data_IF_215638350808
#
_entry.id   IF_215638350808
#
_cell.length_a   1.000
_cell.length_b   1.000
_cell.length_c   1.000
_cell.angle_alpha   90.00
_cell.angle_beta   90.00
_cell.angle_gamma   90.00
#
_symmetry.space_group_name_H-M   'P 1'
#
loop_
_entity.id
_entity.type
_entity.pdbx_description
1 polymer ?
#
# COMPACT_ATOMS: atom_id res chain seq x y z
N UNK A 1 55.89 69.09 -21.39
CA UNK A 1 55.64 68.36 -20.19
C UNK A 1 54.70 68.02 -19.50
N UNK A 2 55.31 66.75 -18.48
CA UNK A 2 54.48 65.98 -17.64
C UNK A 2 53.17 66.24 -17.40
N UNK A 3 51.99 65.50 -17.24
CA UNK A 3 51.66 64.49 -16.09
C UNK A 3 50.67 63.81 -16.43
N UNK A 4 50.50 62.32 -16.88
CA UNK A 4 50.28 61.44 -15.97
C UNK A 4 49.17 61.62 -14.95
N UNK A 5 47.86 60.80 -15.15
CA UNK A 5 47.41 60.25 -13.77
C UNK A 5 46.35 59.06 -14.38
N UNK A 6 46.64 58.12 -14.30
CA UNK A 6 46.46 56.65 -14.61
C UNK A 6 44.91 56.45 -13.68
N UNK A 7 43.54 55.79 -14.16
CA UNK A 7 42.99 54.82 -13.29
C UNK A 7 42.28 53.34 -14.13
N UNK A 8 43.02 52.79 -14.58
CA UNK A 8 42.16 51.73 -14.47
C UNK A 8 41.20 51.23 -13.76
N UNK A 9 39.81 50.50 -14.26
CA UNK A 9 38.77 49.50 -13.57
C UNK A 9 38.92 48.97 -14.74
N UNK A 10 39.05 47.46 -14.64
CA UNK A 10 39.01 46.82 -15.78
C UNK A 10 37.14 45.86 -15.21
N UNK A 11 36.03 46.10 -16.23
CA UNK A 11 35.11 45.27 -15.50
C UNK A 11 35.18 44.04 -16.64
N UNK A 12 35.54 42.92 -15.83
CA UNK A 12 35.43 41.74 -16.15
C UNK A 12 34.26 41.45 -16.49
N UNK A 13 33.86 40.87 -17.39
CA UNK A 13 32.57 40.23 -17.73
C UNK A 13 32.54 38.74 -17.28
N UNK A 14 32.43 38.45 -16.30
CA UNK A 14 32.20 36.65 -16.42
C UNK A 14 30.50 36.66 -16.69
N UNK A 15 30.93 35.80 -18.14
CA UNK A 15 30.20 35.05 -18.74
C UNK A 15 30.10 33.56 -18.09
N UNK A 16 29.06 33.91 -16.78
CA UNK A 16 29.30 32.20 -16.09
C UNK A 16 28.04 31.39 -16.79
N UNK A 17 28.77 30.75 -17.91
CA UNK A 17 27.75 28.97 -18.55
C UNK A 17 27.24 28.30 -17.27
N UNK A 18 25.91 29.04 -17.05
CA UNK A 18 25.11 28.09 -16.29
C UNK A 18 24.83 26.68 -17.09
N UNK A 19 24.92 25.86 -17.03
CA UNK A 19 24.77 24.48 -17.64
C UNK A 19 23.99 24.23 -16.48
N UNK A 20 22.58 24.37 -17.07
CA UNK A 20 21.38 23.88 -16.62
C UNK A 20 21.50 22.66 -17.34
N UNK A 21 21.84 21.94 -16.31
CA UNK A 21 21.48 20.09 -15.92
C UNK A 21 20.22 20.00 -15.38
N UNK A 22 19.29 19.87 -16.28
CA UNK A 22 17.67 19.25 -16.69
C UNK A 22 18.19 17.98 -16.43
N UNK A 23 18.01 17.98 -14.52
CA UNK A 23 17.98 16.18 -14.16
C UNK A 23 16.47 15.53 -14.67
N UNK A 24 16.72 14.79 -15.42
CA UNK A 24 16.08 13.98 -16.21
C UNK A 24 14.72 13.52 -14.68
N UNK A 25 13.86 14.57 -14.82
CA UNK A 25 12.51 14.24 -14.27
C UNK A 25 12.56 12.75 -13.76
N UNK A 26 13.26 11.66 -13.45
CA UNK A 26 12.71 9.89 -13.00
C UNK A 26 10.96 10.30 -13.47
N UNK A 27 10.86 10.04 -15.03
CA UNK A 27 9.18 9.47 -14.82
C UNK A 27 8.96 8.29 -13.73
N UNK A 28 7.99 9.01 -12.76
CA UNK A 28 7.58 7.50 -12.15
C UNK A 28 7.11 6.45 -12.60
N UNK A 29 7.81 5.11 -12.75
CA UNK A 29 7.54 4.22 -13.76
C UNK A 29 6.28 4.03 -13.42
N UNK A 30 5.19 3.81 -14.32
CA UNK A 30 4.06 3.12 -14.49
C UNK A 30 4.06 1.69 -13.71
N UNK A 31 3.14 1.67 -13.10
CA UNK A 31 2.62 0.32 -12.48
C UNK A 31 1.85 -0.29 -13.61
N UNK A 32 3.38 -1.40 -13.63
CA UNK A 32 2.86 -2.65 -14.66
C UNK A 32 2.08 -3.37 -14.50
N UNK A 33 1.86 -4.82 -14.92
CA UNK A 33 0.79 -5.82 -15.30
C UNK A 33 1.34 -6.69 -14.03
N UNK A 34 2.82 -6.86 -13.67
CA UNK A 34 3.67 -7.79 -12.88
C UNK A 34 3.77 -7.58 -11.65
N UNK A 35 3.76 -5.90 -11.58
CA UNK A 35 3.67 -4.96 -10.18
C UNK A 35 2.69 -5.09 -9.63
N UNK A 36 1.50 -4.79 -10.41
CA UNK A 36 0.34 -4.45 -10.00
C UNK A 36 -0.39 -6.11 -9.24
N UNK A 37 -0.08 -7.11 -10.14
CA UNK A 37 -0.21 -8.59 -9.63
C UNK A 37 0.59 -8.79 -8.16
N UNK A 38 1.59 -8.56 -8.06
CA UNK A 38 2.41 -8.26 -7.21
C UNK A 38 1.80 -7.61 -5.55
N UNK A 39 1.59 -6.36 -5.94
CA UNK A 39 0.98 -5.59 -4.71
C UNK A 39 -0.46 -6.04 -4.52
N UNK A 40 -1.27 -6.90 -5.51
CA UNK A 40 -2.51 -7.44 -4.91
C UNK A 40 -2.34 -8.86 -4.32
N UNK A 41 -1.12 -9.72 -3.76
CA UNK A 41 -0.86 -10.51 -3.48
C UNK A 41 -0.76 -10.03 -2.22
N UNK A 42 0.07 -9.10 -2.12
CA UNK A 42 0.91 -8.35 -0.75
C UNK A 42 -0.37 -8.06 0.15
N UNK A 43 -1.45 -7.13 -1.28
CA UNK A 43 -2.63 -6.64 -0.13
C UNK A 43 -3.30 -8.10 0.45
N UNK A 44 -3.65 -9.55 -0.47
CA UNK A 44 -4.17 -10.35 0.46
C UNK A 44 -3.42 -10.94 1.59
N UNK A 45 -2.33 -10.79 1.62
CA UNK A 45 -1.61 -11.51 3.09
C UNK A 45 -1.52 -10.04 3.91
N UNK A 46 -1.85 -9.32 3.19
CA UNK A 46 -2.16 -8.21 4.71
C UNK A 46 -3.51 -8.10 5.35
N UNK A 47 -4.18 -8.21 4.49
CA UNK A 47 -5.66 -8.69 4.65
C UNK A 47 -5.61 -9.60 5.24
N UNK A 48 -5.37 -10.65 5.30
CA UNK A 48 -5.64 -12.12 6.01
C UNK A 48 -4.74 -12.06 7.31
N UNK A 49 -3.51 -11.45 7.19
CA UNK A 49 -3.00 -11.25 8.44
C UNK A 49 -3.64 -10.18 9.72
N UNK A 50 -3.73 -9.29 8.90
CA UNK A 50 -4.79 -8.31 9.73
C UNK A 50 -6.22 -9.36 10.31
N UNK A 51 -6.66 -9.84 9.94
CA UNK A 51 -8.23 -10.88 10.45
C UNK A 51 -7.74 -11.97 11.16
N UNK A 52 -6.85 -12.27 10.58
CA UNK A 52 -6.33 -13.49 11.75
C UNK A 52 -5.89 -12.78 13.00
N UNK A 53 -5.35 -11.74 12.91
CA UNK A 53 -4.86 -10.94 13.83
C UNK A 53 -3.37 -10.92 14.31
N UNK A 54 -2.53 -11.69 13.53
CA UNK A 54 -1.52 -11.69 13.49
C UNK A 54 -0.92 -12.07 12.07
N UNK A 55 0.56 -12.04 11.83
CA UNK A 55 1.17 -12.48 10.62
C UNK A 55 1.20 -13.58 10.35
N UNK A 56 0.43 -14.23 9.05
CA UNK A 56 0.15 -15.00 8.57
C UNK A 56 1.11 -16.38 8.50
N UNK A 57 2.20 -15.92 8.20
CA UNK A 57 3.69 -16.64 7.68
C UNK A 57 4.11 -16.62 9.61
N UNK A 58 3.60 -16.23 10.62
CA UNK A 58 3.85 -16.53 12.02
C UNK A 58 3.49 -17.74 12.32
N UNK A 59 1.98 -18.90 12.30
CA UNK A 59 0.54 -18.95 12.14
C UNK A 59 0.93 -20.11 13.41
N UNK A 60 2.16 -20.99 13.26
CA UNK A 60 2.52 -21.77 13.97
C UNK A 60 2.71 -21.52 15.52
N UNK A 61 2.85 -20.33 16.01
CA UNK A 61 3.34 -20.05 17.43
C UNK A 61 2.22 -18.89 17.83
N UNK A 62 1.06 -18.59 16.93
CA UNK A 62 0.07 -17.53 17.85
C UNK A 62 -0.71 -18.31 18.67
N UNK A 63 -1.07 -17.65 19.77
CA UNK A 63 -2.16 -18.29 21.05
C UNK A 63 -2.91 -16.78 20.72
N UNK A 64 -3.96 -16.71 20.24
CA UNK A 64 -4.60 -15.30 20.62
C UNK A 64 -5.55 -15.03 22.03
N UNK A 65 -5.59 -14.11 22.62
CA UNK A 65 -6.89 -14.17 23.78
C UNK A 65 -7.64 -13.76 23.54
N UNK A 66 -9.46 -14.25 23.83
CA UNK A 66 -10.83 -13.85 23.42
C UNK A 66 -10.86 -13.57 24.57
N UNK A 67 -11.98 -12.52 24.10
CA UNK A 67 -13.13 -12.21 25.11
C UNK A 67 -14.44 -11.73 24.43
N UNK A 68 -15.85 -11.78 25.23
CA UNK A 68 -17.31 -11.31 24.61
C UNK A 68 -16.81 -9.74 24.42
N UNK A 69 -17.61 -9.06 23.50
CA UNK A 69 -17.84 -7.15 23.87
C UNK A 69 -19.58 -7.36 22.64
N UNK A 70 -20.29 -7.21 23.32
CA UNK A 70 -21.80 -6.44 22.49
C UNK A 70 -22.10 -7.87 21.85
N UNK A 71 -22.19 -8.81 22.35
CA UNK A 71 -22.68 -10.13 22.06
C UNK A 71 -21.86 -11.09 21.17
N UNK A 72 -20.61 -10.08 20.77
CA UNK A 72 -19.64 -10.71 19.20
C UNK A 72 -18.24 -11.33 20.26
N UNK A 73 -17.69 -12.16 20.00
CA UNK A 73 -16.32 -12.75 20.49
C UNK A 73 -15.45 -12.08 19.79
N UNK A 74 -14.28 -11.60 20.25
CA UNK A 74 -13.35 -10.79 19.49
C UNK A 74 -12.24 -11.50 20.09
N UNK A 75 -10.93 -11.40 19.14
CA UNK A 75 -9.59 -11.87 19.32
C UNK A 75 -8.90 -10.64 19.35
N UNK A 76 -8.00 -10.32 20.63
CA UNK A 76 -7.09 -9.62 20.86
C UNK A 76 -6.02 -9.98 19.63
N UNK A 77 -5.42 -8.70 18.80
CA UNK A 77 -4.32 -8.98 17.82
C UNK A 77 -3.15 -9.29 18.88
N UNK A 78 -2.22 -10.25 18.17
CA UNK A 78 -0.34 -10.39 18.56
C UNK A 78 0.21 -8.93 18.69
N UNK A 79 1.42 -9.18 19.65
CA UNK A 79 1.81 -7.98 19.62
C UNK A 79 2.63 -7.03 18.80
N UNK A 80 2.53 -7.52 17.21
CA UNK A 80 2.87 -6.92 16.18
C UNK A 80 1.99 -6.14 16.25
N UNK A 81 0.59 -6.10 15.91
CA UNK A 81 -0.46 -5.12 15.77
C UNK A 81 -1.44 -5.09 16.66
N UNK A 82 -1.51 -4.82 18.32
CA UNK A 82 -1.97 -4.55 19.35
C UNK A 82 -2.45 -3.33 19.86
N UNK A 83 -1.87 -2.28 18.69
CA UNK A 83 -2.35 -0.94 19.03
C UNK A 83 -2.75 -0.71 17.30
N UNK A 84 -3.64 0.61 17.39
CA UNK A 84 -3.73 1.21 16.03
C UNK A 84 -2.62 1.33 15.20
N UNK A 85 -1.84 2.35 16.31
CA UNK A 85 -0.53 2.69 15.34
C UNK A 85 0.40 1.21 14.73
N UNK A 86 0.55 0.42 15.47
CA UNK A 86 1.21 -0.48 14.62
C UNK A 86 0.48 -1.53 13.50
N UNK A 87 -0.66 -1.38 13.67
CA UNK A 87 -1.81 -2.20 12.62
C UNK A 87 -2.04 -1.13 11.14
N UNK A 88 -1.88 0.06 11.47
CA UNK A 88 -1.70 0.83 10.39
C UNK A 88 -0.32 0.84 10.01
N UNK A 89 0.46 0.99 10.57
CA UNK A 89 2.20 0.82 9.84
C UNK A 89 2.02 -0.32 8.98
N UNK A 90 1.34 -1.72 9.79
CA UNK A 90 1.75 -2.77 8.85
C UNK A 90 0.97 -2.85 7.62
N UNK A 91 -0.53 -2.14 7.69
CA UNK A 91 -1.57 -1.96 6.38
C UNK A 91 -1.34 -1.54 4.88
N UNK A 92 -0.06 -0.35 5.95
CA UNK A 92 0.12 0.95 5.02
C UNK A 92 1.03 0.34 4.02
N UNK A 93 1.68 -0.46 4.14
CA UNK A 93 2.30 -0.97 3.29
C UNK A 93 2.19 -1.53 1.91
N UNK A 94 0.82 -1.50 2.23
CA UNK A 94 -0.07 -1.97 0.64
C UNK A 94 -1.25 -1.71 0.71
N UNK A 95 -2.00 -0.88 1.47
CA UNK A 95 -3.20 0.21 1.61
C UNK A 95 -3.06 1.23 1.62
N UNK A 96 -4.09 2.48 0.66
CA UNK A 96 -3.80 4.02 1.34
C UNK A 96 -5.00 3.61 2.53
N UNK A 97 -4.57 5.37 3.29
CA UNK A 97 -5.41 5.51 4.78
C UNK A 97 -6.32 5.81 4.34
N UNK A 98 -7.24 5.74 3.45
CA UNK A 98 -8.69 5.60 3.74
C UNK A 98 -9.35 4.11 3.34
N UNK A 99 -8.78 3.03 2.78
CA UNK A 99 -8.51 2.20 2.91
C UNK A 99 -8.52 1.31 3.66
N UNK A 100 -7.65 1.78 4.35
CA UNK A 100 -7.49 1.38 6.02
C UNK A 100 -8.40 2.03 6.70
N UNK A 101 -8.80 3.00 6.80
CA UNK A 101 -9.80 3.50 7.08
C UNK A 101 -10.97 2.96 7.37
N UNK A 102 -11.66 3.01 5.96
CA UNK A 102 -12.96 2.15 5.85
C UNK A 102 -13.01 0.57 6.41
N UNK A 103 -11.97 0.10 5.61
CA UNK A 103 -11.74 -1.08 6.56
C UNK A 103 -11.70 -1.63 7.79
N UNK A 104 -10.88 -0.91 8.46
CA UNK A 104 -11.24 -1.17 9.77
C UNK A 104 -12.35 -1.47 10.21
N UNK A 105 -13.18 -0.19 10.34
CA UNK A 105 -14.88 0.29 10.44
C UNK A 105 -15.45 -0.92 10.17
N UNK A 106 -15.76 -1.46 8.77
CA UNK A 106 -16.32 -2.22 7.79
C UNK A 106 -16.29 -3.82 8.56
N UNK A 107 -14.64 -4.29 9.05
CA UNK A 107 -14.42 -4.97 9.46
C UNK A 107 -15.12 -5.16 10.77
N UNK A 108 -14.99 -4.22 11.30
CA UNK A 108 -15.86 -3.97 13.38
C UNK A 108 -14.57 -4.15 14.07
N UNK A 109 -13.38 -3.66 13.44
CA UNK A 109 -11.88 -3.39 14.42
C UNK A 109 -12.10 -2.75 15.65
N UNK A 110 -11.96 -3.02 16.75
CA UNK A 110 -12.13 -2.07 18.12
C UNK A 110 -10.54 -2.15 18.64
N UNK A 111 -10.58 -1.04 19.70
CA UNK A 111 -9.56 -0.46 20.47
C UNK A 111 -10.38 -0.86 21.98
N UNK A 112 -9.88 -2.28 22.75
CA UNK A 112 -10.89 -2.43 23.90
C UNK A 112 -9.36 -2.65 24.83
N UNK A 113 -9.65 -1.81 26.14
CA UNK A 113 -8.49 -2.09 26.82
C UNK A 113 -7.28 -1.71 26.65
N UNK A 114 -7.13 -0.55 25.57
CA UNK A 114 -5.92 -0.29 24.73
C UNK A 114 -5.61 -1.22 23.80
N UNK A 115 -5.80 -2.16 23.24
CA UNK A 115 -5.24 -3.39 22.41
C UNK A 115 -6.24 -3.18 21.37
N UNK A 116 -6.01 -3.58 19.98
CA UNK A 116 -6.32 -3.58 18.85
C UNK A 116 -6.79 -5.07 19.19
N UNK A 117 -8.09 -5.28 18.33
CA UNK A 117 -9.02 -6.40 18.68
C UNK A 117 -9.93 -6.66 17.17
N UNK A 118 -10.20 -7.88 16.72
CA UNK A 118 -11.14 -8.01 15.38
C UNK A 118 -12.34 -9.12 15.55
N UNK A 119 -13.52 -9.12 15.81
CA UNK A 119 -14.12 -10.08 15.54
C UNK A 119 -13.48 -11.63 15.31
N UNK A 120 -14.36 -12.34 16.10
CA UNK A 120 -13.97 -13.81 15.47
C UNK A 120 -14.76 -14.29 13.95
N UNK A 121 -13.95 -14.74 13.30
CA UNK A 121 -15.05 -15.26 12.15
C UNK A 121 -13.84 -15.82 11.29
N UNK A 122 -14.14 -16.81 10.04
CA UNK A 122 -13.51 -17.87 9.16
C UNK A 122 -13.69 -17.42 7.97
N UNK A 123 -12.73 -17.14 7.66
CA UNK A 123 -12.75 -17.13 5.80
C UNK A 123 -11.52 -17.39 5.19
N UNK A 124 -12.19 -17.78 3.89
CA UNK A 124 -11.04 -18.70 3.20
C UNK A 124 -12.01 -18.60 1.47
N UNK A 125 -11.16 -18.58 0.44
CA UNK A 125 -11.99 -18.79 -1.10
C UNK A 125 -11.50 -19.56 -1.51
N UNK A 126 -11.46 -20.15 -2.95
CA UNK A 126 -11.05 -20.57 -3.44
C UNK A 126 -10.26 -20.32 -4.79
N UNK A 127 -10.46 -18.91 -4.76
CA UNK A 127 -9.45 -17.76 -6.00
C UNK A 127 -7.69 -17.77 -5.62
N UNK A 128 -6.98 -18.38 -6.45
CA UNK A 128 -6.02 -18.42 -6.80
C UNK A 128 -5.45 -17.17 -7.40
N UNK A 129 -4.86 -16.40 -6.45
CA UNK A 129 -4.80 -15.21 -7.13
C UNK A 129 -2.92 -15.79 -7.77
N UNK A 130 -1.95 -16.33 -7.48
CA UNK A 130 -1.16 -16.20 -7.63
C UNK A 130 -1.68 -16.72 -9.11
N UNK A 131 -1.82 -16.85 -10.18
CA UNK A 131 -2.60 -17.34 -11.65
C UNK A 131 -2.99 -16.45 -11.72
N UNK A 132 -3.37 -15.57 -10.92
CA UNK A 132 -4.50 -14.23 -11.73
C UNK A 132 -3.74 -13.36 -13.05
N UNK A 133 -4.20 -13.05 -14.22
CA UNK A 133 -4.09 -12.57 -15.10
C UNK A 133 -4.85 -11.21 -15.05
N UNK A 134 -3.72 -9.99 -14.78
CA UNK A 134 -3.98 -8.43 -14.86
C UNK A 134 -4.48 -7.82 -15.97
N UNK A 135 -5.36 -7.14 -16.57
CA UNK A 135 -5.42 -6.41 -17.82
C UNK A 135 -5.54 -5.04 -17.39
N UNK A 136 -5.14 -3.83 -17.53
CA UNK A 136 -5.05 -2.52 -17.26
C UNK A 136 -6.65 -1.94 -18.01
N UNK A 137 -7.67 -1.52 -17.51
CA UNK A 137 -8.46 -0.85 -17.79
C UNK A 137 -9.30 0.50 -17.60
N UNK A 138 -8.52 1.14 -16.65
CA UNK A 138 -8.33 2.67 -16.80
C UNK A 138 -7.14 3.22 -16.14
N UNK A 139 -6.51 4.10 -16.70
CA UNK A 139 -5.30 4.97 -16.54
C UNK A 139 -5.73 6.73 -16.21
N UNK A 140 -5.26 6.72 -14.86
CA UNK A 140 -5.14 8.12 -14.21
C UNK A 140 -3.98 8.60 -14.57
N UNK A 141 -4.04 10.00 -13.45
CA UNK A 141 -2.57 10.17 -13.38
C UNK A 141 -1.98 9.63 -12.34
N UNK A 142 -2.63 9.70 -11.28
CA UNK A 142 -1.98 9.06 -9.69
C UNK A 142 -2.81 7.54 -9.62
N UNK A 143 -3.90 7.10 -10.38
CA UNK A 143 -4.77 6.17 -10.16
C UNK A 143 -4.35 4.77 -11.48
N UNK A 144 -4.77 3.71 -11.28
CA UNK A 144 -4.32 2.62 -12.01
C UNK A 144 -5.89 1.85 -11.53
N UNK A 145 -6.38 1.23 -12.65
CA UNK A 145 -7.58 0.51 -12.24
C UNK A 145 -6.78 -0.98 -13.17
N UNK A 146 -7.34 -2.27 -12.60
CA UNK A 146 -6.86 -3.48 -13.52
C UNK A 146 -8.19 -4.72 -13.32
N UNK A 147 -8.57 -5.17 -14.33
CA UNK A 147 -9.63 -6.46 -14.33
C UNK A 147 -8.39 -7.68 -14.18
N UNK A 148 -8.64 -8.44 -13.24
CA UNK A 148 -8.14 -9.47 -12.96
C UNK A 148 -8.65 -10.88 -13.24
N UNK A 149 -8.57 -11.72 -14.46
CA UNK A 149 -8.80 -12.40 -14.32
C UNK A 149 -8.05 -13.80 -13.22
N UNK A 150 -9.16 -13.91 -12.16
CA UNK A 150 -9.01 -15.10 -11.12
C UNK A 150 -9.53 -16.44 -11.44
N UNK A 151 -8.37 -17.49 -11.90
CA UNK A 151 -8.63 -18.43 -11.82
C UNK A 151 -9.42 -19.31 -10.64
N UNK A 152 -9.92 -19.97 -10.37
CA UNK A 152 -10.70 -21.16 -9.12
C UNK A 152 -9.87 -22.10 -8.83
N UNK A 153 -9.62 -22.81 -7.75
CA UNK A 153 -9.37 -24.35 -7.71
C UNK A 153 -9.83 -25.43 -8.11
N UNK A 154 -11.56 -25.12 -8.92
CA UNK A 154 -11.90 -25.81 -8.79
C UNK A 154 -12.41 -25.82 -10.64
N UNK A 155 -11.05 -24.83 -11.41
CA UNK A 155 -10.79 -24.58 -12.85
C UNK A 155 -11.81 -23.20 -13.26
N UNK A 156 -12.87 -23.08 -13.05
CA UNK A 156 -13.63 -21.85 -12.89
C UNK A 156 -12.73 -20.51 -13.18
N UNK A 157 -12.74 -19.86 -13.77
CA UNK A 157 -12.68 -18.26 -13.83
C UNK A 157 -13.54 -17.05 -13.13
N UNK A 158 -12.79 -16.03 -12.54
CA UNK A 158 -13.79 -14.89 -12.02
C UNK A 158 -12.74 -13.78 -12.67
N UNK A 159 -13.87 -12.78 -12.88
CA UNK A 159 -13.18 -11.38 -12.27
C UNK A 159 -13.28 -10.26 -11.67
N UNK A 160 -11.93 -9.84 -11.29
CA UNK A 160 -12.22 -8.80 -9.59
C UNK A 160 -11.69 -7.61 -10.18
N UNK A 161 -12.08 -6.37 -9.78
CA UNK A 161 -11.03 -5.21 -10.16
C UNK A 161 -10.81 -4.71 -8.97
N UNK A 162 -9.13 -4.24 -9.01
CA UNK A 162 -8.01 -3.61 -8.04
C UNK A 162 -8.18 -2.80 -8.77
N UNK A 163 -8.19 -1.36 -7.65
CA UNK A 163 -8.13 0.01 -8.13
C UNK A 163 -6.50 0.51 -6.96
N UNK A 164 -5.74 0.99 -8.07
CA UNK A 164 -4.55 0.74 -7.17
C UNK A 164 -4.37 2.83 -7.31
N UNK A 165 -3.69 3.36 -6.22
CA UNK A 165 -3.46 4.73 -6.02
C UNK A 165 -2.11 4.86 -5.58
N UNK A 166 -1.81 6.10 -6.06
CA UNK A 166 -0.60 6.29 -5.66
C UNK A 166 0.09 7.33 -4.60
N UNK A 167 0.46 6.60 -4.03
CA UNK A 167 0.70 7.57 -2.22
C UNK A 167 2.20 7.89 -2.20
N UNK A 168 2.66 9.44 -2.54
CA UNK A 168 3.95 9.78 -2.78
C UNK A 168 4.68 8.48 -3.50
N UNK A 169 5.62 7.77 -3.13
CA UNK A 169 6.28 6.88 -4.30
C UNK A 169 5.78 5.68 -4.66
N UNK A 170 4.65 5.28 -4.19
CA UNK A 170 4.38 3.60 -4.21
C UNK A 170 2.91 3.81 -4.46
N UNK A 171 2.47 2.77 -5.10
CA UNK A 171 1.25 2.34 -5.64
C UNK A 171 0.68 1.27 -4.50
N UNK A 172 -0.70 1.80 -3.97
CA UNK A 172 -1.30 0.95 -3.00
C UNK A 172 -2.66 1.01 -3.17
N UNK A 173 -3.22 -0.44 -3.02
CA UNK A 173 -4.29 -0.62 -3.27
C UNK A 173 -5.70 0.14 -2.30
N UNK A 174 -6.46 0.82 -3.13
CA UNK A 174 -7.63 1.67 -2.56
C UNK A 174 -9.01 1.07 -1.55
N UNK A 175 -8.78 -0.67 -1.43
CA UNK A 175 -9.54 -1.16 -1.06
C UNK A 175 -9.30 -1.93 -0.58
N UNK A 176 -9.64 -2.66 1.17
CA UNK A 176 -8.89 -3.50 1.68
C UNK A 176 -8.92 -4.90 1.70
N UNK A 177 -10.04 -4.87 1.22
CA UNK A 177 -10.53 -6.33 0.49
C UNK A 177 -10.90 -6.92 -1.06
N UNK A 178 -10.36 -5.84 -1.78
CA UNK A 178 -10.02 -5.74 -3.13
C UNK A 178 -9.40 -7.36 -3.41
N UNK A 179 -8.91 -7.91 -2.97
CA UNK A 179 -7.87 -8.98 -3.19
C UNK A 179 -8.13 -9.55 -1.91
N UNK A 180 -8.77 -11.03 -1.54
CA UNK A 180 -9.08 -11.89 -0.66
C UNK A 180 -8.54 -12.98 -1.13
#
# INVERSE_FOLDING_TARGET
MKKLFVLLTAIMLMISLQTTTLAASKKSAALTNKEALHIALDAREHFWSAMSGYKIKDHSNVKLKSFTYKDMTYNYLSKTFDTKKKLNSYLSQVFTPDAIKHGLKDYQFIVHKGKMAVPVGDGDNMLNWEKATPKLVSKKQTVRTYEFTVPTLDGRKVKRTVTYEKVQKNWKVTQIDAVI
#
